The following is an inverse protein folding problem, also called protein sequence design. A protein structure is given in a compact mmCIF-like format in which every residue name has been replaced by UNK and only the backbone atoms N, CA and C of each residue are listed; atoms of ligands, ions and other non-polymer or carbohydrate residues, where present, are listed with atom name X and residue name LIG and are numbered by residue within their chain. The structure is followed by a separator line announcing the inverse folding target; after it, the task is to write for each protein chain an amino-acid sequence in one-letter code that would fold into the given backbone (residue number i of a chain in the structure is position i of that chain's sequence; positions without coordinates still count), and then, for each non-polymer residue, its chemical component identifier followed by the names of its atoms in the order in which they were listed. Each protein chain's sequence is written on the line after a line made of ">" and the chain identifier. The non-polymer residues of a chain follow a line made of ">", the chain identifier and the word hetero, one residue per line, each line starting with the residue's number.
data_IF_736315032697
#
_entry.id   IF_736315032697
#
_cell.length_a   1.000
_cell.length_b   1.000
_cell.length_c   1.000
_cell.angle_alpha   90.00
_cell.angle_beta   90.00
_cell.angle_gamma   90.00
#
_symmetry.space_group_name_H-M   'P 1'
#
loop_
_entity.id
_entity.type
_entity.pdbx_description
1 polymer ?
#
# COMPACT_ATOMS: atom_id res chain seq x y z
N UNK A 1 -39.99 -25.38 -42.16
CA UNK A 1 -39.02 -25.09 -41.38
C UNK A 1 -38.29 -23.68 -41.17
N UNK A 2 -38.84 -22.89 -39.85
CA UNK A 2 -39.22 -21.75 -39.59
C UNK A 2 -37.63 -21.03 -39.27
N UNK A 3 -37.42 -19.88 -39.81
CA UNK A 3 -36.65 -19.38 -40.22
C UNK A 3 -36.44 -18.12 -38.75
N UNK A 4 -37.14 -18.31 -37.25
CA UNK A 4 -37.44 -17.51 -36.59
C UNK A 4 -36.50 -18.21 -35.18
N UNK A 5 -35.97 -19.16 -35.86
CA UNK A 5 -35.13 -20.04 -34.14
C UNK A 5 -33.20 -19.17 -34.29
N UNK A 6 -32.94 -18.59 -35.34
CA UNK A 6 -31.69 -18.59 -35.49
C UNK A 6 -31.16 -16.88 -34.67
N UNK A 7 -32.03 -16.17 -34.61
CA UNK A 7 -32.04 -14.75 -33.50
C UNK A 7 -32.00 -14.56 -32.37
N UNK A 8 -32.03 -15.61 -31.74
CA UNK A 8 -32.39 -15.39 -29.95
C UNK A 8 -31.10 -15.65 -29.23
N UNK A 9 -29.26 -15.95 -30.02
CA UNK A 9 -28.20 -16.54 -29.49
C UNK A 9 -27.29 -15.25 -29.74
N UNK A 10 -27.36 -14.27 -29.87
CA UNK A 10 -26.23 -12.98 -30.12
C UNK A 10 -26.55 -11.81 -28.93
N UNK A 11 -27.03 -11.86 -28.38
CA UNK A 11 -27.14 -10.73 -26.76
C UNK A 11 -27.00 -11.73 -25.49
N UNK A 12 -25.80 -12.06 -25.25
CA UNK A 12 -25.02 -12.31 -24.60
C UNK A 12 -24.18 -10.97 -23.90
N UNK A 13 -24.74 -10.18 -22.96
CA UNK A 13 -24.17 -9.25 -22.40
C UNK A 13 -23.13 -9.84 -22.21
N UNK A 14 -22.10 -9.04 -23.02
CA UNK A 14 -20.53 -9.47 -22.95
C UNK A 14 -20.27 -8.45 -21.51
N UNK A 15 -20.38 -7.66 -21.04
CA UNK A 15 -20.09 -6.57 -19.72
C UNK A 15 -20.92 -6.88 -18.57
N UNK A 16 -21.18 -8.28 -17.86
CA UNK A 16 -21.84 -8.44 -17.08
C UNK A 16 -20.69 -9.32 -16.34
N UNK A 17 -19.33 -9.14 -15.62
CA UNK A 17 -18.53 -9.95 -15.16
C UNK A 17 -19.24 -10.02 -14.08
N UNK A 18 -19.38 -12.02 -13.09
CA UNK A 18 -20.09 -11.80 -11.79
C UNK A 18 -19.36 -10.64 -10.47
N UNK A 19 -20.15 -10.43 -9.70
CA UNK A 19 -19.57 -9.78 -8.50
C UNK A 19 -19.13 -10.50 -7.82
N UNK A 20 -18.61 -11.43 -8.23
CA UNK A 20 -18.58 -13.32 -7.22
C UNK A 20 -16.54 -13.15 -7.25
N UNK A 21 -16.25 -12.78 -9.07
CA UNK A 21 -14.99 -12.55 -9.12
C UNK A 21 -14.15 -11.32 -8.72
N UNK A 22 -14.33 -10.10 -9.06
CA UNK A 22 -13.86 -8.64 -8.69
C UNK A 22 -13.30 -8.83 -7.22
N UNK A 23 -14.43 -9.78 -6.09
CA UNK A 23 -14.27 -9.56 -4.68
C UNK A 23 -12.74 -10.45 -4.86
N UNK A 24 -12.81 -11.92 -5.56
CA UNK A 24 -11.64 -12.38 -5.15
C UNK A 24 -10.73 -12.63 -5.79
N UNK A 25 -10.77 -11.60 -7.02
CA UNK A 25 -9.49 -11.15 -7.27
C UNK A 25 -9.16 -9.74 -6.36
N UNK A 26 -9.61 -8.91 -5.68
CA UNK A 26 -9.10 -8.13 -4.75
C UNK A 26 -8.28 -8.77 -3.37
N UNK A 27 -8.87 -9.76 -2.91
CA UNK A 27 -8.62 -10.66 -1.72
C UNK A 27 -6.98 -11.70 -1.65
N UNK A 28 -6.46 -12.10 -3.59
CA UNK A 28 -5.36 -12.02 -3.70
C UNK A 28 -4.50 -11.04 -4.07
N UNK A 29 -5.12 -9.82 -4.77
CA UNK A 29 -3.67 -8.92 -5.15
C UNK A 29 -3.88 -7.83 -3.97
N UNK A 30 -4.40 -7.34 -2.88
CA UNK A 30 -4.60 -6.31 -2.01
C UNK A 30 -3.51 -6.74 -1.15
N UNK A 31 -2.91 -8.03 -0.37
CA UNK A 31 -1.66 -8.23 0.61
C UNK A 31 -0.36 -8.66 -0.42
N UNK A 32 -1.00 -8.59 -1.43
CA UNK A 32 0.69 -8.67 -2.44
C UNK A 32 0.82 -7.48 -2.50
N UNK A 33 0.50 -6.20 -2.46
CA UNK A 33 1.05 -4.86 -2.38
C UNK A 33 2.10 -4.72 -1.39
N UNK A 34 1.52 -4.56 -0.21
CA UNK A 34 2.75 -4.40 0.98
C UNK A 34 3.89 -4.97 0.92
N UNK A 35 3.44 -6.79 0.09
CA UNK A 35 5.03 -7.24 -0.01
C UNK A 35 5.91 -6.91 -0.74
N UNK A 36 5.33 -6.76 -2.49
CA UNK A 36 5.75 -5.58 -3.54
C UNK A 36 6.90 -4.62 -2.74
N UNK A 37 6.23 -3.97 -1.94
CA UNK A 37 6.87 -2.44 -0.82
C UNK A 37 7.68 -2.58 -0.24
N UNK A 38 7.41 -3.93 0.84
CA UNK A 38 8.43 -4.39 1.41
C UNK A 38 9.96 -4.96 0.93
N UNK A 39 9.81 -5.28 -0.33
CA UNK A 39 10.87 -5.64 -1.34
C UNK A 39 11.60 -4.47 -1.54
N UNK A 40 11.19 -3.84 -2.12
CA UNK A 40 11.37 -2.24 -2.29
C UNK A 40 12.22 -1.60 -1.70
N UNK A 41 11.69 -1.49 -0.39
CA UNK A 41 12.10 -1.24 1.11
C UNK A 41 13.43 -1.42 0.86
N UNK A 42 13.74 -2.87 1.11
CA UNK A 42 14.93 -3.62 0.95
C UNK A 42 15.87 -3.61 0.05
N UNK A 43 15.46 -2.86 -1.49
CA UNK A 43 16.58 -2.61 -2.69
C UNK A 43 16.69 -1.23 -2.22
N UNK A 44 15.60 -0.01 -1.71
CA UNK A 44 16.33 1.10 -1.19
C UNK A 44 17.56 1.20 -0.22
N UNK A 45 16.93 0.09 0.86
CA UNK A 45 18.39 0.39 1.96
C UNK A 45 19.57 -0.37 1.33
N UNK A 46 19.88 -1.20 0.43
CA UNK A 46 21.17 -1.53 0.11
C UNK A 46 21.69 -0.27 -1.16
N UNK A 47 20.58 0.14 -1.52
CA UNK A 47 21.44 1.26 -2.92
C UNK A 47 21.68 2.25 -1.84
N UNK A 48 21.29 2.60 -0.34
CA UNK A 48 21.62 3.76 0.12
C UNK A 48 20.45 4.73 -0.15
N UNK A 49 19.55 4.45 -0.82
CA UNK A 49 18.48 5.79 -0.97
C UNK A 49 17.08 5.90 -0.04
N UNK A 50 16.70 6.81 0.16
CA UNK A 50 15.31 7.04 1.09
C UNK A 50 15.93 7.06 2.70
N UNK A 51 17.12 7.31 3.32
CA UNK A 51 17.56 7.26 4.54
C UNK A 51 16.94 7.86 5.54
N UNK A 52 16.80 7.96 6.67
CA UNK A 52 16.07 8.91 7.47
C UNK A 52 17.18 10.13 8.18
N UNK A 53 16.92 10.63 9.20
CA UNK A 53 17.72 11.34 9.79
C UNK A 53 19.11 11.09 10.48
N UNK A 54 20.29 12.08 10.49
CA UNK A 54 21.54 11.61 10.67
C UNK A 54 21.21 11.13 12.45
N UNK A 55 22.14 10.39 13.05
CA UNK A 55 21.73 9.98 14.05
C UNK A 55 22.98 9.39 14.59
N UNK A 56 23.04 9.50 15.94
CA UNK A 56 24.54 9.00 17.22
C UNK A 56 23.83 7.69 17.67
N UNK A 57 22.56 7.59 18.50
CA UNK A 57 22.73 6.13 18.54
C UNK A 57 22.58 5.10 18.12
N UNK A 58 21.86 5.00 16.82
CA UNK A 58 21.23 3.84 16.51
C UNK A 58 21.28 3.99 14.57
N UNK A 59 22.24 3.63 13.66
CA UNK A 59 22.01 3.93 12.36
C UNK A 59 23.00 3.00 12.11
N UNK A 60 23.23 2.82 10.55
CA UNK A 60 23.86 2.48 9.28
C UNK A 60 24.97 3.54 8.72
N UNK A 61 25.72 3.26 8.97
CA UNK A 61 27.16 4.02 8.00
C UNK A 61 27.42 3.64 6.58
N UNK A 62 26.67 4.52 5.75
CA UNK A 62 27.21 4.01 4.24
C UNK A 62 28.47 4.18 4.01
N UNK A 63 29.33 3.47 3.14
CA UNK A 63 30.58 3.40 3.25
C UNK A 63 31.11 3.58 1.77
N UNK A 64 29.98 3.11 0.44
CA UNK A 64 30.30 2.93 -0.87
C UNK A 64 29.89 4.47 -1.76
N UNK A 65 30.86 4.76 -2.28
CA UNK A 65 30.71 6.36 -3.28
C UNK A 65 29.34 5.96 -3.89
N UNK A 66 29.12 5.13 -4.10
CA UNK A 66 28.09 4.36 -5.73
C UNK A 66 26.72 4.85 -4.52
N UNK A 67 26.55 4.75 -3.32
CA UNK A 67 25.27 4.86 -2.46
C UNK A 67 24.83 6.28 -2.49
N UNK A 68 23.51 6.45 -2.53
CA UNK A 68 22.73 7.82 -2.94
C UNK A 68 22.70 8.62 -1.58
N UNK A 69 23.19 7.91 -0.50
CA UNK A 69 23.46 8.58 0.98
C UNK A 69 24.41 9.42 1.10
N UNK A 70 24.92 10.05 1.98
CA UNK A 70 26.01 10.72 2.49
C UNK A 70 26.85 9.60 3.16
N UNK A 71 28.09 9.76 2.70
CA UNK A 71 29.43 9.08 3.06
C UNK A 71 29.81 9.22 4.39
N UNK A 72 29.94 8.23 5.21
CA UNK A 72 30.70 8.51 6.43
C UNK A 72 29.97 8.97 7.49
N UNK A 73 28.73 9.09 7.50
CA UNK A 73 27.37 10.19 8.16
C UNK A 73 26.68 8.55 8.73
N UNK A 74 26.02 8.62 10.15
CA UNK A 74 25.29 7.53 10.89
C UNK A 74 23.74 7.87 10.64
N UNK A 75 22.74 7.26 9.48
CA UNK A 75 21.72 7.69 9.27
C UNK A 75 20.38 6.51 9.93
N UNK A 76 20.08 6.93 10.06
CA UNK A 76 18.66 5.92 10.64
C UNK A 76 18.13 5.34 9.63
N UNK A 77 17.95 4.05 9.31
CA UNK A 77 17.65 2.98 8.73
C UNK A 77 15.99 3.06 8.62
N UNK A 78 15.75 4.16 8.37
CA UNK A 78 14.19 3.63 8.30
C UNK A 78 13.41 3.16 7.24
N UNK A 79 14.16 2.54 5.80
CA UNK A 79 13.71 1.71 5.46
C UNK A 79 13.23 0.31 5.46
N UNK A 80 14.33 0.05 6.45
CA UNK A 80 14.09 -1.14 7.88
C UNK A 80 12.60 -1.70 8.33
N UNK A 81 12.40 -0.36 8.80
CA UNK A 81 11.06 -0.30 9.60
C UNK A 81 9.99 -0.29 8.74
N UNK A 82 10.24 0.81 7.50
CA UNK A 82 9.27 0.48 6.29
C UNK A 82 8.85 -0.90 5.65
N UNK A 83 9.92 -1.47 5.61
CA UNK A 83 10.01 -3.10 5.26
C UNK A 83 9.15 -3.66 5.96
N UNK A 84 9.49 -3.99 7.80
CA UNK A 84 9.10 -4.40 8.33
C UNK A 84 7.44 -4.08 9.20
N UNK A 85 7.09 -3.05 8.52
CA UNK A 85 5.70 -2.69 8.81
C UNK A 85 4.91 -3.14 7.43
N UNK A 86 5.57 -3.24 6.26
CA UNK A 86 4.73 -3.64 4.95
C UNK A 86 4.61 -5.01 5.38
N UNK A 87 5.98 -5.68 5.77
CA UNK A 87 5.62 -7.32 6.20
C UNK A 87 4.89 -7.46 7.03
N UNK A 88 4.68 -6.86 8.23
CA UNK A 88 3.65 -6.66 8.91
C UNK A 88 1.92 -6.77 8.44
N UNK A 89 1.56 -5.62 7.80
CA UNK A 89 0.83 -5.33 7.04
C UNK A 89 0.07 -6.36 6.33
N UNK A 90 1.32 -7.24 5.49
CA UNK A 90 0.73 -8.40 5.06
C UNK A 90 0.43 -9.40 5.49
N UNK A 91 1.22 -9.49 6.33
CA UNK A 91 0.57 -10.75 7.53
C UNK A 91 -0.50 -10.48 8.11
N UNK A 92 -1.13 -9.65 8.49
CA UNK A 92 -2.39 -8.75 9.28
C UNK A 92 -3.30 -8.94 8.14
N UNK A 93 -3.21 -9.06 6.65
CA UNK A 93 -4.15 -8.53 5.43
C UNK A 93 -4.85 -10.37 5.29
N UNK A 94 -3.51 -11.00 4.92
CA UNK A 94 -3.87 -12.50 4.82
C UNK A 94 -4.38 -13.13 5.81
N UNK A 95 -3.82 -12.73 7.12
CA UNK A 95 -4.58 -13.49 8.43
C UNK A 95 -6.47 -13.52 8.42
N UNK A 96 -6.51 -11.82 8.26
CA UNK A 96 -7.89 -11.22 7.71
C UNK A 96 -8.67 -12.00 6.91
N UNK A 97 -8.24 -12.17 5.55
CA UNK A 97 -8.88 -12.87 4.70
C UNK A 97 -9.04 -13.90 5.06
N UNK A 98 -7.61 -15.29 5.51
CA UNK A 98 -8.16 -16.33 5.39
C UNK A 98 -8.99 -16.79 7.20
N UNK A 99 -8.70 -15.88 7.98
CA UNK A 99 -9.51 -16.40 9.36
C UNK A 99 -10.33 -15.77 9.23
N UNK A 100 -10.50 -14.93 9.01
CA UNK A 100 -12.04 -14.01 9.32
C UNK A 100 -13.16 -13.80 8.50
N UNK A 101 -12.82 -14.29 7.40
CA UNK A 101 -13.70 -14.06 5.61
C UNK A 101 -13.72 -12.58 5.83
N UNK A 102 -12.67 -11.66 5.85
CA UNK A 102 -13.02 -10.10 5.59
C UNK A 102 -12.35 -9.54 4.53
N UNK A 103 -12.32 -10.07 3.85
CA UNK A 103 -11.80 -9.88 2.42
C UNK A 103 -12.19 -8.71 2.05
N UNK A 104 -13.25 -8.73 2.00
CA UNK A 104 -13.83 -7.33 1.24
C UNK A 104 -13.52 -6.00 2.11
N UNK A 105 -12.86 -5.82 3.29
CA UNK A 105 -12.19 -4.90 4.01
C UNK A 105 -11.09 -4.78 3.80
N UNK A 106 -10.19 -5.83 3.15
CA UNK A 106 -8.72 -5.52 2.84
C UNK A 106 -8.04 -4.22 2.32
N UNK A 107 -8.60 -4.22 1.31
CA UNK A 107 -8.25 -3.03 0.93
C UNK A 107 -8.52 -1.61 1.27
N UNK A 108 -9.30 -1.17 2.24
CA UNK A 108 -9.71 0.13 3.16
C UNK A 108 -9.25 0.14 4.08
N UNK A 109 -8.80 -1.19 4.41
CA UNK A 109 -7.40 -1.51 5.86
C UNK A 109 -6.37 -1.43 5.70
N UNK A 110 -5.70 -1.88 4.40
CA UNK A 110 -4.22 -1.51 3.81
C UNK A 110 -4.27 0.16 3.85
N UNK A 111 -4.75 0.75 2.63
CA UNK A 111 -4.71 2.21 2.46
C UNK A 111 -5.04 3.02 3.63
N UNK A 112 -5.23 2.71 4.92
CA UNK A 112 -5.61 3.34 6.09
C UNK A 112 -4.72 3.33 6.62
N UNK A 113 -3.77 2.06 7.11
CA UNK A 113 -2.60 1.86 7.77
C UNK A 113 -1.33 2.20 7.26
N UNK A 114 -1.30 2.05 5.87
CA UNK A 114 -0.29 2.62 5.44
C UNK A 114 -0.47 3.85 5.27
N UNK A 115 -1.59 4.56 4.45
CA UNK A 115 -1.46 6.21 4.83
C UNK A 115 -0.79 6.88 5.97
N UNK A 116 -1.61 5.94 7.38
CA UNK A 116 -1.38 6.72 8.41
C UNK A 116 0.60 6.35 8.51
N UNK A 117 0.65 5.17 8.53
CA UNK A 117 2.16 5.21 8.21
C UNK A 117 3.18 5.61 7.75
N UNK A 118 2.82 6.30 6.39
CA UNK A 118 3.42 6.88 5.43
C UNK A 118 3.33 8.51 6.04
N UNK A 119 2.25 8.81 6.23
CA UNK A 119 2.49 9.80 7.21
C UNK A 119 3.36 10.49 7.86
N UNK A 120 3.42 9.30 9.47
CA UNK A 120 4.58 9.62 10.35
C UNK A 120 6.07 9.42 9.72
N UNK A 121 6.17 8.32 8.66
CA UNK A 121 7.50 8.10 8.45
C UNK A 121 7.93 9.01 7.61
N UNK A 122 7.37 9.87 7.03
CA UNK A 122 7.93 11.55 6.46
C UNK A 122 8.50 12.19 7.55
N UNK A 123 8.55 12.28 8.48
CA UNK A 123 9.07 12.79 10.11
C UNK A 123 10.48 12.13 10.31
N UNK A 124 10.62 10.93 9.78
CA UNK A 124 11.95 10.33 10.52
C UNK A 124 12.83 10.45 9.03
N UNK A 125 12.16 10.71 7.57
CA UNK A 125 13.34 10.89 6.70
C UNK A 125 14.14 12.03 6.84
N UNK A 126 15.45 11.64 6.26
CA UNK A 126 16.01 12.68 6.37
C UNK A 126 17.16 13.66 4.95
N UNK A 127 16.34 12.97 3.88
CA UNK A 127 16.19 13.09 2.21
C UNK A 127 15.42 14.61 2.10
N UNK A 128 16.54 15.41 1.56
CA UNK A 128 16.00 17.28 1.89
C UNK A 128 14.96 16.87 0.37
N UNK A 129 15.13 16.33 -0.47
CA UNK A 129 15.25 16.33 -2.00
C UNK A 129 13.34 16.75 -2.42
N UNK A 130 12.60 16.51 -1.22
CA UNK A 130 11.57 16.27 -1.98
C UNK A 130 10.59 17.91 -1.17
N UNK A 131 10.08 18.72 -1.95
CA UNK A 131 9.35 19.09 -2.32
C UNK A 131 8.19 19.53 -1.51
N UNK A 132 8.44 21.01 -0.35
CA UNK A 132 7.27 21.12 0.52
C UNK A 132 6.50 21.93 -0.04
N UNK A 133 4.80 21.42 0.33
CA UNK A 133 3.45 22.34 -0.12
C UNK A 133 3.40 23.37 1.10
N UNK A 134 3.31 23.90 1.31
CA UNK A 134 3.09 24.77 2.85
C UNK A 134 3.84 24.03 3.62
N UNK A 135 3.34 23.72 5.23
CA UNK A 135 3.39 22.99 6.02
C UNK A 135 3.75 21.45 6.05
N UNK A 136 3.14 20.65 5.13
CA UNK A 136 3.46 19.47 4.66
C UNK A 136 4.28 18.99 3.88
N UNK A 137 4.94 18.12 3.42
CA UNK A 137 5.78 17.35 2.62
C UNK A 137 4.55 16.86 1.16
N UNK A 138 4.55 16.74 0.03
CA UNK A 138 3.72 16.31 -0.93
C UNK A 138 3.45 14.82 -0.65
N UNK A 139 4.03 14.10 0.08
CA UNK A 139 3.83 12.82 0.53
C UNK A 139 2.80 12.79 1.29
N UNK A 140 2.82 13.83 2.55
CA UNK A 140 1.66 13.70 3.55
C UNK A 140 0.29 14.37 2.72
N UNK A 141 0.54 15.30 1.60
CA UNK A 141 -0.29 15.86 1.49
C UNK A 141 -1.39 14.77 0.75
N UNK A 142 -0.77 13.59 -0.04
CA UNK A 142 -1.13 12.73 -0.78
C UNK A 142 -1.50 11.34 0.46
N UNK A 143 -1.13 11.17 1.27
CA UNK A 143 -1.19 11.04 2.66
C UNK A 143 -2.74 10.94 3.22
N UNK A 144 -3.05 11.93 3.41
CA UNK A 144 -4.48 12.75 3.79
C UNK A 144 -5.31 12.41 3.05
N UNK A 145 -5.43 12.63 1.62
CA UNK A 145 -6.27 12.08 1.07
C UNK A 145 -6.52 10.46 1.04
N UNK A 146 -5.51 9.94 0.46
CA UNK A 146 -5.72 8.30 0.55
C UNK A 146 -6.28 7.90 2.20
N UNK A 147 -6.44 8.48 3.15
CA UNK A 147 -6.40 7.88 4.35
C UNK A 147 -8.01 8.83 4.67
N UNK A 148 -8.38 9.85 4.14
CA UNK A 148 -10.06 9.72 3.86
C UNK A 148 -10.90 9.01 2.86
N UNK A 149 -10.22 8.76 1.72
CA UNK A 149 -10.98 7.79 0.62
C UNK A 149 -10.95 6.45 1.18
N UNK A 150 -9.90 5.95 1.99
CA UNK A 150 -10.31 4.61 2.63
C UNK A 150 -10.92 4.69 3.62
N UNK A 151 -11.15 5.68 4.89
CA UNK A 151 -12.22 5.36 5.61
C UNK A 151 -13.37 5.89 4.96
N UNK A 152 -14.06 6.40 3.78
CA UNK A 152 -14.94 6.35 2.77
C UNK A 152 -15.41 5.08 2.66
N UNK A 153 -14.65 4.56 1.82
CA UNK A 153 -14.49 3.24 1.50
C UNK A 153 -14.76 2.24 2.47
N UNK A 154 -13.99 2.23 3.79
CA UNK A 154 -14.38 1.43 4.98
C UNK A 154 -15.77 1.38 5.29
N UNK A 155 -16.68 2.91 5.49
CA UNK A 155 -17.74 2.73 5.68
C UNK A 155 -18.68 2.23 5.28
N UNK A 156 -18.84 2.80 3.79
CA UNK A 156 -19.43 1.84 2.66
C UNK A 156 -19.73 0.87 2.70
N UNK A 157 -18.26 -0.31 2.76
CA UNK A 157 -18.19 -1.68 2.76
C UNK A 157 -19.09 -1.92 3.60
N UNK A 158 -18.45 -1.99 5.54
CA UNK A 158 -19.67 -1.99 6.20
C UNK A 158 -20.82 -1.93 6.30
N UNK A 159 -21.70 -0.89 5.54
CA UNK A 159 -22.77 -0.64 5.59
C UNK A 159 -23.48 -2.14 4.33
N UNK A 160 -22.89 -2.34 3.39
CA UNK A 160 -23.43 -3.29 2.50
C UNK A 160 -23.82 -4.29 3.06
N UNK A 161 -22.14 -4.85 4.16
CA UNK A 161 -22.57 -6.02 4.71
C UNK A 161 -23.85 -5.99 5.61
N UNK A 162 -24.38 -5.36 6.15
CA UNK A 162 -25.09 -5.34 7.18
C UNK A 162 -26.45 -4.74 6.66
N UNK A 163 -26.81 -5.20 5.43
CA UNK A 163 -27.84 -4.93 4.56
C UNK A 163 -27.81 -6.37 3.80
N UNK A 164 -27.69 -7.30 3.34
CA UNK A 164 -27.10 -8.62 2.86
C UNK A 164 -27.03 -9.80 4.19
#
# INVERSE_FOLDING_TARGET
>A
MNENEQNKESDVDENEKPPIEDEKDEEVIVPAIPLGHALGRLGCFFAGCCYGFETKIFGVVYTSPECFAPTGKKLFPIQLFEAAFDIFLFALLVFLIFRKNKGHLALPIYLSCYSLWRFFAEFLRGDEVRGKFGVFSTSQWISIAFFCAATILFVLRAKKQKHN
#
